data_IF_998472693932
#
_entry.id   IF_998472693932
#
_cell.length_a   1.000
_cell.length_b   1.000
_cell.length_c   1.000
_cell.angle_alpha   90.00
_cell.angle_beta   90.00
_cell.angle_gamma   90.00
#
_symmetry.space_group_name_H-M   'P 1'
#
loop_
_entity.id
_entity.type
_entity.pdbx_description
1 polymer ?
#
# COMPACT_ATOMS: atom_id res chain seq x y z
N UNK A 1 2.89 -12.79 12.41
CA UNK A 1 1.70 -12.06 11.17
C UNK A 1 2.66 -12.82 10.21
N UNK A 2 1.67 -13.33 8.71
CA UNK A 2 2.02 -13.86 7.73
C UNK A 2 3.12 -13.06 6.84
N UNK A 3 4.07 -13.78 6.65
CA UNK A 3 5.08 -13.28 5.55
C UNK A 3 4.57 -12.88 4.29
N UNK A 4 3.40 -13.66 3.88
CA UNK A 4 2.59 -13.32 3.08
C UNK A 4 1.94 -12.18 2.39
N UNK A 5 1.55 -11.51 3.48
CA UNK A 5 1.21 -10.70 3.81
C UNK A 5 1.97 -9.19 3.55
N UNK A 6 2.97 -9.05 4.49
CA UNK A 6 4.08 -8.41 4.76
C UNK A 6 5.16 -8.48 2.42
N UNK A 7 4.87 -9.23 2.45
CA UNK A 7 5.57 -9.67 0.56
C UNK A 7 4.33 -9.24 0.01
N UNK A 8 3.51 -9.32 0.17
CA UNK A 8 2.50 -8.69 -0.25
C UNK A 8 2.73 -6.90 -0.73
N UNK A 9 2.75 -6.45 0.39
CA UNK A 9 3.09 -5.11 0.81
C UNK A 9 4.55 -4.43 0.42
N UNK A 10 5.44 -5.53 0.28
CA UNK A 10 6.93 -4.99 -0.42
C UNK A 10 6.78 -5.44 -1.76
N UNK A 11 5.65 -5.78 -2.55
CA UNK A 11 5.40 -6.21 -4.07
C UNK A 11 5.01 -4.64 -4.66
N UNK A 12 4.05 -3.77 -4.01
CA UNK A 12 3.55 -3.06 -3.95
C UNK A 12 4.62 -2.05 -3.90
N UNK A 13 5.22 -1.67 -3.12
CA UNK A 13 6.59 -0.99 -2.74
C UNK A 13 7.41 -1.00 -4.05
N UNK A 14 7.61 -2.23 -4.11
CA UNK A 14 9.21 -2.44 -5.86
C UNK A 14 8.71 -1.85 -6.97
N UNK A 15 7.27 -2.23 -6.78
CA UNK A 15 6.67 -2.17 -8.61
C UNK A 15 6.60 -0.56 -8.52
N UNK A 16 6.68 0.09 -7.18
CA UNK A 16 5.79 1.51 -6.93
C UNK A 16 7.30 2.00 -7.53
N UNK A 17 8.52 1.47 -6.98
CA UNK A 17 10.01 1.98 -7.21
C UNK A 17 10.27 1.53 -8.90
N UNK A 18 9.96 0.61 -9.24
CA UNK A 18 9.94 -0.15 -10.43
C UNK A 18 9.46 1.26 -11.99
N UNK A 19 8.27 1.21 -11.52
CA UNK A 19 7.09 2.20 -12.38
C UNK A 19 7.78 3.60 -12.48
N UNK A 20 8.35 4.33 -11.31
CA UNK A 20 8.56 5.72 -11.22
C UNK A 20 10.18 5.51 -11.66
N UNK A 21 11.19 5.05 -11.48
CA UNK A 21 11.81 4.89 -12.11
C UNK A 21 12.15 4.76 -13.74
N UNK A 22 11.01 4.25 -14.38
CA UNK A 22 11.18 3.80 -16.17
C UNK A 22 10.49 4.77 -16.67
N UNK A 23 9.54 5.91 -15.93
CA UNK A 23 9.02 6.90 -16.74
C UNK A 23 7.73 6.98 -16.69
N UNK A 24 7.08 8.28 -17.64
CA UNK A 24 5.95 8.19 -17.86
C UNK A 24 5.31 7.34 -19.15
N UNK A 25 6.51 7.38 -20.20
CA UNK A 25 6.16 6.56 -21.28
C UNK A 25 5.51 5.31 -21.50
N UNK A 26 5.17 4.85 -20.20
CA UNK A 26 4.75 3.10 -20.07
C UNK A 26 3.43 2.78 -20.16
N UNK A 27 2.39 3.65 -19.89
CA UNK A 27 1.30 4.20 -19.50
C UNK A 27 0.45 4.85 -20.65
N UNK A 28 1.29 5.03 -21.50
CA UNK A 28 0.45 6.20 -22.92
C UNK A 28 -0.22 5.01 -23.90
N UNK A 29 -0.60 4.41 -24.14
CA UNK A 29 -1.03 3.36 -25.50
C UNK A 29 -2.44 2.72 -24.52
N UNK A 30 -2.69 3.27 -23.55
CA UNK A 30 -3.99 2.34 -23.05
C UNK A 30 -5.04 2.84 -22.90
N UNK A 31 -5.36 3.89 -23.98
CA UNK A 31 -6.78 3.91 -23.99
C UNK A 31 -7.86 3.08 -24.61
N UNK A 32 -6.86 1.95 -25.33
CA UNK A 32 -7.70 0.56 -25.73
C UNK A 32 -7.44 -0.51 -24.79
N UNK A 33 -6.89 -0.27 -23.72
CA UNK A 33 -6.87 -0.72 -22.28
C UNK A 33 -7.76 -1.40 -21.12
N UNK A 34 -9.12 -0.99 -21.73
CA UNK A 34 -10.14 -0.87 -21.05
C UNK A 34 -10.94 -2.07 -21.12
N UNK A 35 -10.06 -3.55 -21.60
CA UNK A 35 -10.07 -5.29 -21.21
C UNK A 35 -9.79 -5.07 -20.21
N UNK A 36 -10.63 -5.29 -18.62
CA UNK A 36 -10.81 -6.17 -18.02
C UNK A 36 -9.44 -6.50 -16.38
N UNK A 37 -8.44 -5.95 -16.77
CA UNK A 37 -7.49 -5.68 -15.67
C UNK A 37 -6.47 -5.29 -15.71
N UNK A 38 -6.00 -3.60 -16.24
CA UNK A 38 -4.88 -3.29 -16.36
C UNK A 38 -3.06 -3.29 -15.23
N UNK A 39 -3.72 -3.28 -14.07
CA UNK A 39 -2.61 -3.52 -12.94
C UNK A 39 -1.80 -4.89 -13.60
N UNK A 40 -3.10 -5.78 -13.36
CA UNK A 40 -2.40 -7.06 -13.93
C UNK A 40 -1.40 -7.49 -14.78
N UNK A 41 -1.53 -7.02 -16.19
CA UNK A 41 -0.62 -6.60 -16.96
C UNK A 41 0.70 -5.47 -16.76
N UNK A 42 0.61 -4.91 -16.10
CA UNK A 42 1.52 -4.08 -15.79
C UNK A 42 2.89 -4.82 -14.68
N UNK A 43 1.65 -5.32 -13.95
CA UNK A 43 2.79 -6.71 -12.50
C UNK A 43 3.60 -7.63 -13.50
N UNK A 44 2.77 -8.27 -14.45
CA UNK A 44 3.45 -9.22 -15.29
C UNK A 44 4.69 -8.18 -15.96
N UNK A 45 4.16 -7.31 -16.35
CA UNK A 45 5.35 -6.64 -17.65
C UNK A 45 6.79 -6.29 -16.95
N UNK A 46 6.70 -5.92 -15.33
CA UNK A 46 7.73 -5.41 -14.64
C UNK A 46 8.04 -6.59 -13.73
N UNK A 47 7.53 -7.52 -13.32
CA UNK A 47 7.72 -8.78 -12.56
C UNK A 47 8.25 -9.98 -13.23
N UNK A 48 7.63 -10.31 -14.63
CA UNK A 48 7.62 -11.62 -14.81
C UNK A 48 9.20 -11.24 -15.80
N UNK A 49 10.10 -11.36 -14.93
CA UNK A 49 11.02 -10.85 -15.64
C UNK A 49 12.25 -12.51 -15.92
N UNK A 50 11.78 -13.76 -14.84
CA UNK A 50 12.16 -15.09 -14.79
C UNK A 50 11.86 -15.57 -16.35
N UNK A 51 12.46 -16.53 -16.79
CA UNK A 51 11.91 -17.67 -17.60
C UNK A 51 12.18 -18.79 -17.12
N UNK A 52 10.95 -19.60 -16.36
CA UNK A 52 11.09 -20.36 -15.46
C UNK A 52 9.92 -21.37 -15.87
N UNK A 53 9.17 -20.82 -16.64
CA UNK A 53 7.82 -21.57 -16.51
C UNK A 53 7.42 -21.31 -17.84
N UNK A 54 6.44 -22.16 -18.69
CA UNK A 54 5.67 -21.78 -20.06
C UNK A 54 5.54 -20.50 -20.22
N UNK A 55 3.98 -20.20 -19.88
CA UNK A 55 3.69 -18.70 -19.89
C UNK A 55 4.07 -17.80 -19.22
N UNK A 56 4.27 -16.31 -19.90
CA UNK A 56 4.63 -15.49 -19.34
C UNK A 56 4.30 -15.15 -17.76
N UNK A 57 2.66 -15.08 -17.77
CA UNK A 57 2.16 -14.96 -16.64
C UNK A 57 2.05 -15.91 -15.59
N UNK A 58 2.93 -16.78 -15.88
CA UNK A 58 3.43 -17.73 -14.41
C UNK A 58 4.06 -17.18 -13.45
N UNK A 59 3.54 -17.53 -12.16
CA UNK A 59 4.06 -16.69 -11.12
C UNK A 59 5.18 -16.77 -11.09
N UNK A 60 5.76 -18.22 -11.70
CA UNK A 60 7.70 -18.94 -11.53
C UNK A 60 8.04 -17.96 -12.22
N UNK A 61 7.86 -17.30 -13.21
CA UNK A 61 8.24 -16.24 -14.01
C UNK A 61 8.71 -14.59 -13.07
N UNK A 62 7.49 -14.89 -12.20
CA UNK A 62 7.91 -13.18 -11.30
C UNK A 62 9.20 -13.55 -10.66
N UNK A 63 10.06 -12.26 -10.80
CA UNK A 63 11.18 -12.40 -9.86
C UNK A 63 10.65 -12.19 -8.33
N UNK A 64 9.43 -11.82 -7.72
CA UNK A 64 8.93 -12.09 -6.80
C UNK A 64 9.56 -13.54 -6.50
N UNK A 65 9.45 -14.65 -6.77
CA UNK A 65 9.38 -15.51 -6.63
C UNK A 65 11.01 -15.95 -6.06
N UNK A 66 11.95 -15.61 -6.36
CA UNK A 66 13.60 -15.15 -6.19
C UNK A 66 13.25 -14.47 -4.48
N UNK A 67 12.20 -14.12 -3.81
CA UNK A 67 12.29 -13.10 -3.05
C UNK A 67 11.09 -14.25 -1.34
N UNK A 68 11.76 -14.22 -0.87
CA UNK A 68 11.10 -15.00 0.34
C UNK A 68 10.60 -14.87 1.54
N UNK A 69 9.62 -14.43 2.71
CA UNK A 69 9.59 -13.87 3.64
C UNK A 69 8.97 -14.78 4.32
N UNK A 70 9.69 -15.17 5.59
CA UNK A 70 8.85 -16.05 6.71
C UNK A 70 7.54 -15.00 6.93
N UNK A 71 7.00 -16.27 8.37
CA UNK A 71 6.14 -15.71 8.94
C UNK A 71 6.75 -14.98 10.26
N UNK A 72 6.63 -14.03 10.74
CA UNK A 72 6.61 -13.30 12.11
C UNK A 72 6.94 -14.05 13.45
N UNK A 73 7.39 -14.37 14.23
CA UNK A 73 7.18 -15.12 15.66
C UNK A 73 5.99 -14.53 16.04
N UNK A 74 5.37 -15.30 16.77
CA UNK A 74 3.91 -15.00 17.32
C UNK A 74 4.34 -13.55 18.20
N UNK A 75 2.97 -12.53 18.09
CA UNK A 75 3.14 -11.52 18.93
C UNK A 75 2.41 -11.97 20.25
N UNK A 76 2.56 -11.03 21.38
CA UNK A 76 2.05 -11.20 22.39
C UNK A 76 0.31 -10.96 22.49
N UNK A 77 -0.08 -11.51 23.24
CA UNK A 77 -1.85 -11.25 23.29
C UNK A 77 -1.94 -9.58 24.00
N UNK A 78 -1.51 -8.82 24.84
CA UNK A 78 -1.44 -7.54 24.95
C UNK A 78 -1.33 -6.78 23.49
N UNK A 79 -0.50 -6.90 22.89
CA UNK A 79 -0.10 -6.07 21.63
C UNK A 79 -1.53 -6.21 20.44
N UNK A 80 -2.34 -7.01 20.86
CA UNK A 80 -3.94 -6.66 19.88
C UNK A 80 -4.80 -5.92 20.77
N UNK A 81 -5.56 -4.86 19.80
CA UNK A 81 -6.41 -3.96 20.29
C UNK A 81 -8.00 -4.04 19.47
N UNK A 82 -9.21 -4.34 19.96
CA UNK A 82 -9.86 -3.53 19.41
C UNK A 82 -10.29 -2.08 18.23
N UNK A 83 -10.27 -2.23 16.98
CA UNK A 83 -10.61 -1.18 16.55
C UNK A 83 -11.44 -0.55 15.86
N UNK A 84 -12.43 0.51 15.86
CA UNK A 84 -13.71 0.97 14.88
C UNK A 84 -12.98 1.13 13.64
N UNK A 85 -13.57 1.22 12.68
CA UNK A 85 -13.10 2.17 11.47
C UNK A 85 -13.83 2.86 11.10
N UNK A 86 -12.50 4.30 10.95
CA UNK A 86 -13.24 4.86 10.44
C UNK A 86 -12.46 5.57 9.29
N UNK A 87 -13.74 6.08 8.15
CA UNK A 87 -13.54 6.38 6.47
C UNK A 87 -13.60 8.41 7.02
N UNK A 88 -12.66 8.96 6.40
CA UNK A 88 -12.01 10.13 6.44
C UNK A 88 -12.27 10.49 4.91
N UNK A 89 -13.01 11.56 4.75
CA UNK A 89 -13.03 11.91 3.84
C UNK A 89 -11.77 13.23 3.24
N UNK A 90 -11.49 13.95 2.09
CA UNK A 90 -10.50 14.71 2.26
C UNK A 90 -10.94 16.26 2.74
N UNK A 91 -11.98 16.38 3.29
CA UNK A 91 -12.28 17.84 3.85
C UNK A 91 -12.25 17.63 5.63
N UNK A 92 -12.10 16.15 5.90
CA UNK A 92 -11.43 15.66 7.55
C UNK A 92 -12.85 15.06 7.81
N UNK A 93 -14.37 14.77 7.62
CA UNK A 93 -15.27 14.37 8.07
C UNK A 93 -15.26 13.43 7.70
N UNK A 94 -15.73 12.80 9.35
CA UNK A 94 -15.85 11.42 9.45
C UNK A 94 -16.94 10.16 9.41
N UNK A 95 -17.04 9.64 8.44
CA UNK A 95 -17.67 8.65 8.66
C UNK A 95 -17.57 7.37 9.59
N UNK A 96 -17.97 7.55 10.10
CA UNK A 96 -18.34 6.40 11.16
C UNK A 96 -19.16 4.85 10.99
N UNK A 97 -18.37 3.44 10.95
CA UNK A 97 -19.24 2.52 10.17
C UNK A 97 -19.28 1.67 11.36
N UNK A 98 -20.42 0.69 11.48
CA UNK A 98 -20.22 -0.18 12.52
C UNK A 98 -19.43 -1.38 12.73
N UNK A 99 -18.30 -1.42 12.19
CA UNK A 99 -17.26 -2.74 12.09
C UNK A 99 -15.87 -1.92 12.90
N UNK A 100 -15.73 -3.23 13.39
CA UNK A 100 -14.71 -3.23 14.53
C UNK A 100 -13.60 -4.31 13.60
N UNK A 101 -12.42 -4.40 14.12
CA UNK A 101 -11.33 -4.73 13.25
C UNK A 101 -10.35 -5.35 14.73
N UNK A 102 -10.02 -6.41 15.06
CA UNK A 102 -9.05 -6.56 15.58
C UNK A 102 -7.39 -5.92 14.80
N UNK A 103 -6.86 -5.36 15.25
CA UNK A 103 -5.55 -4.72 15.22
C UNK A 103 -4.58 -4.93 16.09
N UNK A 104 -3.22 -4.60 15.74
CA UNK A 104 -2.44 -4.78 16.66
C UNK A 104 -1.89 -3.41 17.10
N UNK A 105 -1.68 -3.10 18.01
CA UNK A 105 -1.05 -1.70 19.05
C UNK A 105 -0.08 -0.68 17.91
N UNK A 106 -0.29 -0.09 18.39
CA UNK A 106 0.60 1.13 17.79
C UNK A 106 2.30 0.65 18.27
N UNK A 107 3.13 0.48 17.89
CA UNK A 107 4.41 0.64 18.43
C UNK A 107 4.83 -0.82 18.53
N UNK A 108 3.81 -1.78 18.35
CA UNK A 108 4.12 -4.00 18.11
C UNK A 108 5.56 -3.58 17.13
N UNK A 109 6.19 -4.19 17.54
CA UNK A 109 7.18 -4.48 16.56
C UNK A 109 7.11 -6.19 16.35
N UNK A 110 7.51 -7.03 15.06
CA UNK A 110 7.38 -7.67 14.38
C UNK A 110 8.96 -8.10 13.42
N UNK A 111 9.95 -9.09 13.72
CA UNK A 111 10.53 -9.84 12.89
C UNK A 111 10.50 -10.76 11.57
N UNK A 112 10.57 -10.33 10.87
CA UNK A 112 10.83 -11.29 9.52
C UNK A 112 12.42 -11.72 8.89
N UNK A 113 12.60 -12.73 8.75
CA UNK A 113 13.37 -13.60 7.72
C UNK A 113 13.13 -13.26 6.09
N UNK A 114 13.91 -12.00 5.54
CA UNK A 114 13.64 -11.99 4.24
C UNK A 114 14.86 -12.44 3.30
N UNK A 115 14.56 -13.32 2.96
CA UNK A 115 16.09 -14.30 1.87
C UNK A 115 15.62 -13.93 0.37
N UNK A 116 16.98 -13.45 -0.02
CA UNK A 116 16.83 -13.00 -1.72
C UNK A 116 17.91 -13.98 -2.21
N UNK A 117 17.60 -14.67 -3.12
CA UNK A 117 17.60 -15.51 -3.94
C UNK A 117 18.47 -14.96 -5.44
N UNK A 118 19.72 -15.92 -5.94
CA UNK A 118 20.46 -15.13 -7.02
C UNK A 118 19.58 -14.49 -7.99
N UNK A 119 18.71 -14.93 -8.36
CA UNK A 119 17.65 -14.64 -9.60
C UNK A 119 17.17 -13.15 -9.24
N UNK A 120 17.06 -13.23 -7.80
CA UNK A 120 16.12 -11.47 -7.70
C UNK A 120 16.83 -10.15 -8.23
N UNK A 121 18.03 -10.78 -8.58
CA UNK A 121 19.11 -9.60 -10.09
C UNK A 121 19.27 -8.34 -9.05
N UNK A 122 18.71 -7.34 -9.97
CA UNK A 122 18.59 -6.32 -9.37
C UNK A 122 17.96 -5.55 -8.01
N UNK A 123 16.95 -6.39 -7.55
CA UNK A 123 16.15 -6.42 -6.78
C UNK A 123 17.02 -6.83 -5.57
N UNK A 124 18.17 -6.41 -4.87
CA UNK A 124 18.92 -6.40 -3.64
C UNK A 124 18.36 -5.63 -2.09
N UNK A 125 19.26 -6.14 -0.98
CA UNK A 125 18.78 -5.90 -0.10
C UNK A 125 18.79 -3.69 -0.25
N UNK A 126 20.02 -3.42 -1.31
CA UNK A 126 19.71 -1.89 -0.92
C UNK A 126 18.33 -1.28 -2.08
N UNK A 127 18.09 -2.35 -2.79
CA UNK A 127 16.69 -1.72 -3.76
C UNK A 127 15.69 -1.62 -2.98
N UNK A 128 15.73 -2.38 -2.40
CA UNK A 128 14.02 -2.73 -1.51
C UNK A 128 14.30 -1.58 -0.28
N UNK A 129 15.60 -1.72 0.61
CA UNK A 129 15.81 -0.76 1.47
C UNK A 129 15.49 0.98 0.44
N UNK A 130 15.84 1.30 -0.34
CA UNK A 130 15.73 2.30 -1.21
C UNK A 130 14.25 3.11 -1.74
N UNK A 131 13.68 1.26 -1.80
CA UNK A 131 12.49 1.26 -2.55
C UNK A 131 11.02 2.18 -1.26
N UNK A 132 11.64 1.23 -0.15
CA UNK A 132 10.53 1.40 1.10
C UNK A 132 10.72 3.20 1.43
N UNK A 133 11.80 3.51 1.36
CA UNK A 133 12.36 5.13 1.93
C UNK A 133 11.42 5.62 0.84
N UNK A 134 11.54 5.59 -0.43
CA UNK A 134 10.83 6.71 -1.46
C UNK A 134 9.53 6.37 -1.27
N UNK A 135 9.08 5.33 -1.22
CA UNK A 135 7.98 4.59 -1.19
C UNK A 135 7.06 5.28 -0.18
N UNK A 136 6.97 5.72 1.00
CA UNK A 136 6.55 6.43 1.69
C UNK A 136 5.94 7.75 2.02
N UNK A 137 7.41 8.84 1.50
CA UNK A 137 7.26 10.07 0.74
C UNK A 137 6.17 10.64 -0.59
N UNK A 138 6.31 9.38 -1.42
CA UNK A 138 5.67 8.98 -2.72
C UNK A 138 4.62 9.41 -2.23
N UNK A 139 3.21 8.12 -1.33
CA UNK A 139 2.86 8.29 -0.80
C UNK A 139 1.99 9.09 0.10
N UNK A 140 3.01 9.86 0.95
CA UNK A 140 2.15 11.51 1.10
C UNK A 140 1.93 12.20 0.09
N UNK A 141 2.92 12.63 -0.44
CA UNK A 141 2.68 13.56 -1.48
C UNK A 141 1.83 13.52 -2.77
N UNK A 142 1.22 12.07 -3.21
CA UNK A 142 0.42 11.59 -3.20
C UNK A 142 -1.27 11.57 -3.25
N UNK A 143 -0.62 11.41 -2.14
CA UNK A 143 -2.42 10.79 -1.68
C UNK A 143 -2.73 11.16 0.01
N UNK A 144 -1.81 11.02 0.82
CA UNK A 144 -2.26 11.40 2.28
C UNK A 144 -2.14 12.92 2.19
N UNK A 145 -1.44 13.73 1.76
CA UNK A 145 -1.55 15.32 2.00
C UNK A 145 -2.53 15.69 0.94
N UNK A 146 -3.10 14.99 0.51
CA UNK A 146 -4.64 15.77 -0.25
C UNK A 146 -5.79 15.62 1.08
N UNK A 147 -5.86 15.23 1.69
CA UNK A 147 -6.65 14.92 3.18
C UNK A 147 -6.47 15.89 4.20
N UNK A 148 -7.27 16.91 4.90
CA UNK A 148 -7.63 17.05 5.92
C UNK A 148 -7.22 15.95 6.83
N UNK A 149 -6.49 16.55 7.79
CA UNK A 149 -5.97 15.68 9.39
C UNK A 149 -7.46 16.35 10.28
N UNK A 150 -7.62 14.76 10.48
CA UNK A 150 -9.11 14.88 11.41
C UNK A 150 -8.81 15.22 12.98
N UNK A 151 -9.76 16.10 13.72
CA UNK A 151 -9.62 16.57 14.67
C UNK A 151 -8.74 15.23 15.44
N UNK A 152 -8.12 15.48 16.22
CA UNK A 152 -7.28 14.36 17.55
C UNK A 152 -6.76 13.32 16.81
N UNK A 153 -6.37 13.41 15.87
CA UNK A 153 -5.45 12.86 15.22
C UNK A 153 -4.04 13.43 15.00
N UNK A 154 -3.16 11.89 15.02
CA UNK A 154 -1.53 12.22 15.01
C UNK A 154 -1.06 12.05 13.37
N UNK A 155 -0.32 13.16 13.33
CA UNK A 155 0.09 13.24 12.23
C UNK A 155 1.63 12.68 12.24
N UNK A 156 1.48 11.31 10.90
CA UNK A 156 1.83 10.36 10.71
C UNK A 156 3.36 11.12 9.89
N UNK A 157 4.30 10.06 10.43
CA UNK A 157 5.87 9.99 10.21
C UNK A 157 5.47 9.01 9.19
N UNK A 158 5.79 9.60 7.75
CA UNK A 158 6.09 8.53 6.14
C UNK A 158 7.30 8.32 5.96
N UNK A 159 8.25 8.79 6.94
CA UNK A 159 9.30 7.83 6.43
C UNK A 159 9.70 6.34 6.75
N UNK A 160 10.67 6.25 6.05
CA UNK A 160 10.72 4.25 5.47
C UNK A 160 9.55 3.75 5.98
N UNK A 161 8.59 4.02 6.04
CA UNK A 161 7.12 3.45 5.79
C UNK A 161 6.49 2.65 4.98
N UNK A 162 5.87 1.40 5.13
CA UNK A 162 5.06 0.69 4.22
C UNK A 162 3.56 0.66 4.88
N UNK A 163 2.44 0.53 3.54
CA UNK A 163 1.05 0.32 4.13
C UNK A 163 0.80 -1.26 3.99
N UNK A 164 0.53 -1.56 5.43
CA UNK A 164 0.43 -3.36 5.36
C UNK A 164 -1.12 -3.93 5.91
N UNK A 165 -1.32 -4.88 5.48
CA UNK A 165 -2.91 -5.25 5.51
C UNK A 165 -4.29 -4.69 5.20
N UNK A 166 -5.44 -5.39 5.91
CA UNK A 166 -6.32 -5.32 4.97
C UNK A 166 -7.38 -3.89 5.57
N UNK A 167 -6.75 -2.96 6.16
CA UNK A 167 -7.25 -1.62 6.51
C UNK A 167 -6.21 -0.47 5.79
N UNK A 168 -5.23 -0.53 5.55
CA UNK A 168 -4.93 0.28 4.55
C UNK A 168 -5.26 0.81 3.32
N UNK A 169 -6.03 0.92 3.06
CA UNK A 169 -6.75 1.21 2.05
C UNK A 169 -6.33 0.85 0.55
N UNK A 170 -6.88 1.55 -0.49
CA UNK A 170 -6.91 1.67 -1.93
C UNK A 170 -4.87 1.67 -2.76
N UNK A 171 -4.63 2.71 -1.69
CA UNK A 171 -3.13 3.13 -2.32
C UNK A 171 -2.13 1.76 -1.99
N UNK A 172 -2.34 1.77 -0.61
CA UNK A 172 -1.34 0.47 -0.43
C UNK A 172 -1.94 -0.90 -1.12
N UNK A 173 -2.63 -1.10 -1.97
CA UNK A 173 -2.62 -2.52 -2.75
C UNK A 173 -3.14 -2.37 -4.33
N UNK A 174 -2.35 -1.08 -4.22
CA UNK A 174 -2.45 -0.90 -5.94
C UNK A 174 -1.05 0.07 -6.51
N UNK A 175 -1.28 -0.03 -8.32
CA UNK A 175 0.39 0.61 -8.48
C UNK A 175 -0.63 1.50 -10.06
N UNK A 176 -1.84 2.11 -9.73
CA UNK A 176 -2.23 2.98 -10.77
C UNK A 176 -1.57 4.49 -10.49
N UNK A 177 -1.14 4.93 -9.74
CA UNK A 177 -0.89 6.09 -9.60
C UNK A 177 0.80 6.39 -9.84
N UNK A 178 1.74 5.48 -9.58
CA UNK A 178 3.42 5.16 -9.98
C UNK A 178 3.20 5.36 -11.60
N UNK A 179 3.96 5.56 -12.13
CA UNK A 179 4.35 5.86 -13.68
C UNK A 179 3.46 6.58 -14.84
N UNK A 180 2.51 7.30 -14.26
CA UNK A 180 1.27 8.19 -14.78
C UNK A 180 1.48 9.32 -13.93
N UNK A 181 1.28 10.58 -15.05
CA UNK A 181 0.50 11.64 -14.27
C UNK A 181 -0.19 11.58 -13.52
N UNK A 182 -0.13 12.70 -12.57
CA UNK A 182 -1.33 12.66 -11.44
C UNK A 182 -2.83 12.53 -12.16
N UNK A 183 -3.00 13.68 -13.04
CA UNK A 183 -4.64 14.02 -13.46
C UNK A 183 -5.03 12.89 -14.35
N UNK A 184 -4.03 11.41 -15.05
CA UNK A 184 -4.67 10.45 -16.14
C UNK A 184 -4.73 9.58 -14.82
N UNK A 185 -3.95 9.66 -13.63
CA UNK A 185 -3.91 8.25 -12.81
C UNK A 185 -5.51 8.56 -12.09
N UNK A 186 -5.89 9.66 -11.59
CA UNK A 186 -6.91 10.31 -10.49
C UNK A 186 -8.05 9.91 -11.54
N UNK A 187 -8.15 10.57 -13.13
CA UNK A 187 -9.21 9.75 -13.69
C UNK A 187 -9.61 8.07 -14.05
N UNK A 188 -8.38 7.29 -13.97
CA UNK A 188 -8.69 6.21 -14.16
C UNK A 188 -9.02 5.44 -12.62
N UNK A 189 -8.07 6.41 -11.72
CA UNK A 189 -8.95 5.64 -10.31
C UNK A 189 -10.39 6.02 -10.51
N UNK A 190 -10.99 7.23 -10.49
CA UNK A 190 -12.45 7.42 -10.38
C UNK A 190 -13.41 6.55 -11.17
N UNK A 191 -12.92 6.23 -12.42
CA UNK A 191 -13.28 5.42 -13.25
C UNK A 191 -13.71 4.00 -12.86
N UNK A 192 -12.36 3.46 -12.29
CA UNK A 192 -12.65 2.32 -12.20
C UNK A 192 -13.51 1.99 -10.72
N UNK A 193 -13.51 2.93 -9.72
CA UNK A 193 -14.02 2.95 -8.55
C UNK A 193 -15.56 3.62 -8.38
N UNK A 194 -15.95 4.08 -9.01
CA UNK A 194 -17.20 4.39 -9.81
C UNK A 194 -17.90 3.07 -10.51
N UNK A 195 -16.81 2.39 -10.88
CA UNK A 195 -17.66 0.86 -12.10
C UNK A 195 -17.95 0.16 -10.89
N UNK A 196 -17.32 -0.14 -10.04
CA UNK A 196 -17.14 -1.15 -8.70
C UNK A 196 -18.05 -0.49 -7.63
N UNK A 197 -17.95 0.63 -7.35
CA UNK A 197 -18.45 1.25 -6.02
C UNK A 197 -19.56 2.23 -6.38
N UNK A 198 -20.80 2.07 -7.03
CA UNK A 198 -21.48 3.10 -7.78
C UNK A 198 -22.55 3.79 -6.45
N UNK A 199 -22.61 3.46 -5.24
CA UNK A 199 -23.54 3.58 -3.97
C UNK A 199 -21.67 4.98 -3.59
N UNK A 200 -21.14 5.19 -4.01
CA UNK A 200 -20.34 5.93 -2.92
C UNK A 200 -20.10 7.28 -3.77
N UNK A 201 -20.37 7.46 -5.00
CA UNK A 201 -20.36 9.01 -5.82
C UNK A 201 -19.25 8.76 -5.97
N UNK A 202 -18.32 7.68 -6.45
CA UNK A 202 -16.58 8.70 -7.23
C UNK A 202 -16.65 8.95 -8.83
N UNK A 203 -17.55 9.21 -9.54
CA UNK A 203 -17.57 9.81 -10.85
C UNK A 203 -17.24 11.53 -9.99
N UNK A 204 -17.44 12.30 -8.92
CA UNK A 204 -16.99 13.36 -8.39
C UNK A 204 -15.71 12.95 -8.01
N UNK A 205 -14.91 12.46 -8.13
CA UNK A 205 -13.51 12.37 -7.37
C UNK A 205 -12.42 13.20 -7.99
N UNK A 206 -12.87 12.97 -9.64
CA UNK A 206 -12.18 14.08 -10.17
C UNK A 206 -12.30 15.85 -9.46
N UNK A 207 -13.27 16.15 -9.78
CA UNK A 207 -13.71 17.66 -9.26
C UNK A 207 -13.25 17.16 -7.81
N UNK A 208 -13.76 16.47 -6.68
CA UNK A 208 -12.41 16.95 -5.76
C UNK A 208 -10.78 16.28 -5.20
N UNK A 209 -9.85 16.17 -6.60
CA UNK A 209 -9.30 15.94 -6.87
C UNK A 209 -8.44 14.62 -6.33
N UNK A 210 -9.44 14.29 -5.69
CA UNK A 210 -8.29 12.67 -4.70
C UNK A 210 -9.47 11.52 -5.23
N UNK A 211 -8.51 10.20 -6.07
CA UNK A 211 -9.71 8.94 -6.22
C UNK A 211 -9.27 8.04 -5.25
N UNK A 212 -9.32 7.07 -4.30
CA UNK A 212 -10.75 7.17 -3.44
C UNK A 212 -10.76 8.40 -2.76
N UNK A 213 -11.61 8.91 -2.06
CA UNK A 213 -11.96 9.88 -1.86
C UNK A 213 -12.13 10.31 -0.15
N UNK A 214 -11.37 8.49 0.19
CA UNK A 214 -11.16 8.76 1.48
C UNK A 214 -9.86 8.14 2.35
N UNK A 215 -9.49 8.18 3.03
CA UNK A 215 -8.25 7.42 4.31
C UNK A 215 -9.28 6.54 5.34
N UNK A 216 -8.29 5.74 5.69
CA UNK A 216 -8.89 4.50 6.93
C UNK A 216 -7.81 4.86 8.03
N UNK A 217 -9.05 5.56 8.66
CA UNK A 217 -8.48 5.84 10.19
C UNK A 217 -9.22 4.69 11.20
N UNK A 218 -8.74 4.86 12.56
CA UNK A 218 -9.15 3.93 13.48
C UNK A 218 -8.57 5.05 14.94
N UNK A 219 -9.52 4.86 16.10
CA UNK A 219 -9.42 5.37 17.15
C UNK A 219 -9.05 4.68 18.21
N UNK A 220 -7.83 4.85 18.63
CA UNK A 220 -6.78 3.60 19.48
C UNK A 220 -7.15 4.43 20.90
N UNK A 221 -7.41 3.68 21.84
CA UNK A 221 -7.58 3.78 23.66
C UNK A 221 -6.34 3.39 23.51
N UNK A 222 -5.90 4.24 24.36
CA UNK A 222 -4.14 3.90 24.80
C UNK A 222 -4.35 3.07 26.36
N UNK A 223 -3.24 2.56 26.16
CA UNK A 223 -3.76 1.09 27.63
C UNK A 223 -3.76 1.93 28.66
N UNK A 224 -3.45 2.76 29.35
CA UNK A 224 -4.00 3.76 30.70
C UNK A 224 -5.50 4.11 30.62
N UNK A 225 -5.92 3.71 29.44
CA UNK A 225 -7.66 3.99 29.56
C UNK A 225 -7.85 5.01 29.78
N UNK A 226 -7.02 6.38 29.22
CA UNK A 226 -7.46 8.01 29.62
C UNK A 226 -7.12 9.01 28.21
N UNK A 227 -6.80 8.08 27.35
CA UNK A 227 -6.98 8.89 26.34
C UNK A 227 -7.16 8.16 25.53
N UNK A 228 -7.43 8.73 23.90
CA UNK A 228 -7.57 8.51 22.55
C UNK A 228 -7.13 9.30 22.21
N UNK A 229 -6.38 8.53 20.67
CA UNK A 229 -5.62 9.09 19.30
C UNK A 229 -6.49 8.27 17.90
N UNK A 230 -6.57 9.12 17.22
CA UNK A 230 -7.00 8.75 15.87
C UNK A 230 -5.37 8.54 15.38
N UNK A 231 -5.46 7.17 14.62
CA UNK A 231 -4.06 7.01 13.90
C UNK A 231 -4.88 6.45 12.51
N UNK A 232 -3.47 6.25 11.24
CA UNK A 232 -3.85 5.86 10.44
C UNK A 232 -3.71 4.57 10.35
N UNK A 233 -4.65 3.36 9.46
CA UNK A 233 -4.76 1.91 9.59
C UNK A 233 -3.19 1.83 8.68
N UNK A 234 -2.47 0.62 9.03
CA UNK A 234 -1.60 0.38 8.56
C UNK A 234 -0.36 0.69 7.77
N UNK A 235 0.05 1.95 8.81
CA UNK A 235 1.29 2.30 8.59
C UNK A 235 2.01 1.63 9.01
N UNK A 236 3.15 1.14 8.78
CA UNK A 236 4.25 0.44 9.47
C UNK A 236 5.36 1.12 9.13
N UNK A 237 6.39 1.23 9.83
CA UNK A 237 7.82 1.28 9.61
C UNK A 237 9.07 0.07 9.24
N UNK A 238 9.31 0.07 8.58
CA UNK A 238 10.14 -1.35 7.93
C UNK A 238 11.73 -0.69 8.74
N UNK A 239 12.58 -1.75 8.96
CA UNK A 239 13.82 -1.40 8.72
C UNK A 239 14.51 -2.54 8.76
N UNK A 240 15.74 -2.51 7.76
CA UNK A 240 16.23 -3.79 6.95
C UNK A 240 18.05 -3.43 7.47
N UNK A 241 17.94 -5.03 7.82
CA UNK A 241 19.35 -5.25 8.36
C UNK A 241 20.03 -6.62 7.21
N UNK A 242 21.19 -6.82 7.35
CA UNK A 242 21.86 -7.93 6.46
C UNK A 242 22.50 -8.24 7.42
N UNK A 243 22.32 -9.54 7.76
CA UNK A 243 22.72 -10.93 8.52
C UNK A 243 24.09 -11.26 7.90
N UNK A 244 25.19 -10.89 8.70
CA UNK A 244 26.52 -11.42 7.79
C UNK A 244 26.94 -13.00 8.20
#
# INVERSE_FOLDING_TARGET
MPGSSLKGALRTVILTKMLRDAGREEFLDNERIAKKNPAAQIEIKHLHTLDRAGEKANALNSVMSALSISDSAPLAQPSLTLCRKIDVSKGGYEGRLNIARECLCPGTEAEFILTLKPESGKIDAGYIKKAVEEFGGYYSRTYADKFSLPQGAVKEDFSNCILLGGGCGYFGKNILYPGRDYESALRLAAALMAKKYAKHKHEGDVETGVSPHTLKYTEYIEPNGRGSVKCQMGICRVDIEERA
#
